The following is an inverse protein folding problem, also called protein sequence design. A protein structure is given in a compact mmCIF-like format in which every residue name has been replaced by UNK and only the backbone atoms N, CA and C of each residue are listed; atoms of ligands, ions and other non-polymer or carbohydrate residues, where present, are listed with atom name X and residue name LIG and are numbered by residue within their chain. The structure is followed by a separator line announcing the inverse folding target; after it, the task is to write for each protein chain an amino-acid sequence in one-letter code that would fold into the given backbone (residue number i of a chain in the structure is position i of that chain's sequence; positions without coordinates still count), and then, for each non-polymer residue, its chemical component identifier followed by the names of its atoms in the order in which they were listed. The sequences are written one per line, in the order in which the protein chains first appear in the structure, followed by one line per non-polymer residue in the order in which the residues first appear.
data_IF_764353750017
#
_entry.id   IF_764353750017
#
_cell.length_a   1.000
_cell.length_b   1.000
_cell.length_c   1.000
_cell.angle_alpha   90.00
_cell.angle_beta   90.00
_cell.angle_gamma   90.00
#
_symmetry.space_group_name_H-M   'P 1'
#
loop_
_entity.id
_entity.type
_entity.pdbx_description
1 polymer ?
#
# COMPACT_ATOMS: atom_id res chain seq x y z
N UNK A 1 -2.89 17.33 -15.46
CA UNK A 1 -2.21 16.85 -13.89
C UNK A 1 -0.76 17.12 -13.89
N UNK A 2 -0.51 18.18 -13.00
CA UNK A 2 1.31 18.28 -13.05
C UNK A 2 1.83 17.47 -11.61
N UNK A 3 2.88 16.40 -11.79
CA UNK A 3 3.02 15.31 -10.98
C UNK A 3 4.45 16.02 -10.31
N UNK A 4 4.35 16.42 -9.08
CA UNK A 4 5.04 16.94 -8.45
C UNK A 4 7.03 16.38 -8.40
N UNK A 5 8.34 17.41 -8.69
CA UNK A 5 9.28 16.82 -8.67
C UNK A 5 9.77 15.97 -7.82
N UNK A 6 9.19 16.47 -6.63
CA UNK A 6 9.82 15.76 -5.31
C UNK A 6 8.90 14.55 -4.93
N UNK A 7 9.60 13.44 -4.51
CA UNK A 7 8.70 12.34 -4.14
C UNK A 7 9.33 11.80 -2.71
N UNK A 8 8.51 10.88 -2.09
CA UNK A 8 8.59 10.18 -0.97
C UNK A 8 8.64 8.83 -1.26
N UNK A 9 9.52 7.72 -0.96
CA UNK A 9 9.38 6.34 -1.10
C UNK A 9 8.51 5.79 0.14
N UNK A 10 7.37 5.32 0.58
CA UNK A 10 6.82 4.54 0.94
C UNK A 10 6.47 3.17 0.52
N UNK A 11 6.56 2.06 1.63
CA UNK A 11 6.55 0.61 1.46
C UNK A 11 5.05 0.24 1.28
N UNK A 12 4.62 -0.61 -0.16
CA UNK A 12 3.39 -1.40 0.05
C UNK A 12 3.00 -2.00 1.25
N UNK A 13 1.83 -2.30 1.41
CA UNK A 13 0.81 -1.43 1.29
C UNK A 13 0.14 -0.25 1.24
N UNK A 14 1.21 0.34 2.27
CA UNK A 14 0.45 1.80 3.24
C UNK A 14 0.51 2.75 1.95
N UNK A 15 1.59 2.81 0.64
CA UNK A 15 1.37 3.80 -0.52
C UNK A 15 -0.06 3.85 -1.07
N UNK A 16 -0.14 2.38 -1.12
CA UNK A 16 -1.27 2.13 -1.65
C UNK A 16 -2.79 2.99 -0.87
N UNK A 17 -2.32 2.80 0.72
CA UNK A 17 -3.57 3.10 1.96
C UNK A 17 -3.44 5.08 1.58
N UNK A 18 -2.19 5.86 1.12
CA UNK A 18 -2.52 7.12 1.20
C UNK A 18 -3.39 7.40 -0.20
N UNK A 19 -2.85 6.56 -1.36
CA UNK A 19 -3.70 7.28 -2.32
C UNK A 19 -5.12 6.84 -2.37
N UNK A 20 -5.31 5.58 -1.87
CA UNK A 20 -6.84 5.08 -2.22
C UNK A 20 -7.44 4.29 -0.90
N UNK A 21 -7.08 4.14 0.03
CA UNK A 21 -7.74 3.86 1.62
C UNK A 21 -7.59 4.87 2.89
N UNK A 22 -7.61 6.44 2.30
CA UNK A 22 -7.77 6.96 3.65
C UNK A 22 -6.75 7.58 4.37
N UNK A 23 -5.69 7.04 3.96
CA UNK A 23 -4.39 7.46 4.88
C UNK A 23 -3.74 8.20 5.02
N UNK A 24 -4.08 9.47 6.20
CA UNK A 24 -3.98 10.93 6.09
C UNK A 24 -2.84 11.55 6.81
N UNK A 25 -1.90 10.17 7.50
CA UNK A 25 -0.68 10.84 7.99
C UNK A 25 0.33 9.21 7.62
N UNK A 26 1.48 9.82 7.35
CA UNK A 26 2.83 9.19 7.20
C UNK A 26 3.34 8.60 8.16
N UNK A 27 3.76 7.84 8.95
CA UNK A 27 4.84 7.81 9.58
C UNK A 27 6.09 7.72 9.59
N UNK A 28 7.04 7.91 10.36
CA UNK A 28 8.41 8.59 10.01
C UNK A 28 9.18 8.55 11.39
N UNK A 29 10.46 8.74 11.60
CA UNK A 29 11.26 8.74 12.77
C UNK A 29 12.17 10.24 12.58
N UNK A 30 11.94 10.48 13.66
CA UNK A 30 12.69 11.49 14.09
C UNK A 30 13.98 12.11 13.24
N UNK A 31 14.99 10.84 13.38
CA UNK A 31 15.70 11.00 11.77
C UNK A 31 15.89 10.86 10.75
N UNK A 32 14.71 10.23 10.11
CA UNK A 32 14.38 9.91 8.56
C UNK A 32 13.84 11.78 8.37
N UNK A 33 12.80 12.38 9.31
CA UNK A 33 12.20 13.94 8.71
C UNK A 33 13.23 14.89 8.77
N UNK A 34 13.87 15.14 10.15
CA UNK A 34 15.41 15.84 9.88
C UNK A 34 16.51 15.42 8.64
N UNK A 35 17.16 14.39 8.62
CA UNK A 35 18.47 14.21 7.36
C UNK A 35 17.36 14.13 5.88
N UNK A 36 15.84 13.19 5.82
CA UNK A 36 14.93 13.65 4.57
C UNK A 36 14.89 15.00 4.28
N UNK A 37 14.57 16.14 4.78
CA UNK A 37 14.56 17.14 4.83
C UNK A 37 12.51 17.71 4.46
N UNK A 38 12.12 16.37 5.40
CA UNK A 38 10.46 16.55 5.36
C UNK A 38 9.82 17.52 5.25
N UNK A 39 9.73 18.53 4.45
CA UNK A 39 8.78 19.56 5.06
C UNK A 39 8.00 19.81 4.31
N UNK A 40 6.43 20.27 4.85
CA UNK A 40 5.65 20.60 4.00
C UNK A 40 5.59 21.32 2.83
N UNK A 41 5.00 20.56 2.05
CA UNK A 41 5.17 20.70 0.56
C UNK A 41 4.09 19.47 -0.68
N UNK A 42 3.63 19.29 -1.62
CA UNK A 42 3.22 18.33 -2.48
C UNK A 42 4.33 18.01 -3.14
N UNK A 43 4.34 16.56 -2.93
CA UNK A 43 4.94 15.40 -2.96
C UNK A 43 3.96 14.28 -3.95
N UNK A 44 4.63 13.93 -4.67
CA UNK A 44 4.74 12.86 -5.68
C UNK A 44 4.69 11.54 -4.20
N UNK A 45 3.89 10.35 -4.37
CA UNK A 45 4.25 9.15 -3.31
C UNK A 45 5.01 8.24 -4.80
N UNK A 46 5.25 7.75 -3.85
CA UNK A 46 7.09 6.44 -4.08
C UNK A 46 6.33 5.32 -4.03
N UNK A 47 5.84 4.17 -4.49
CA UNK A 47 5.98 2.83 -3.87
C UNK A 47 6.79 2.11 -4.05
N UNK A 48 7.75 1.66 -2.87
CA UNK A 48 8.92 1.12 -2.80
C UNK A 48 9.33 -0.21 -3.07
N UNK A 49 10.37 -0.53 -4.04
CA UNK A 49 9.80 -2.73 -4.07
C UNK A 49 9.64 -3.60 -3.34
N UNK A 50 10.55 -2.88 -1.91
CA UNK A 50 10.39 -4.11 -0.57
C UNK A 50 9.08 -4.33 -0.25
N UNK A 51 8.63 -5.61 0.10
CA UNK A 51 7.36 -6.01 0.52
C UNK A 51 7.81 -7.61 0.68
N UNK A 52 7.42 -7.63 1.99
CA UNK A 52 7.46 -8.97 2.40
C UNK A 52 5.92 -9.58 3.00
N UNK A 53 6.14 -10.90 2.90
CA UNK A 53 4.31 -11.34 3.25
C UNK A 53 4.31 -10.68 4.64
N UNK A 54 5.45 -10.94 5.41
CA UNK A 54 4.66 -10.70 6.89
C UNK A 54 4.26 -9.21 7.05
N UNK A 55 5.14 -8.05 6.60
CA UNK A 55 4.56 -6.34 6.59
C UNK A 55 3.49 -6.31 5.77
N UNK A 56 3.01 -7.25 4.30
CA UNK A 56 1.68 -6.91 4.13
C UNK A 56 0.73 -7.70 4.83
N UNK A 57 0.57 -8.58 5.31
CA UNK A 57 -0.34 -9.43 5.86
C UNK A 57 -0.77 -8.28 7.77
N UNK A 58 0.23 -8.01 8.05
CA UNK A 58 0.26 -7.14 9.06
C UNK A 58 -0.58 -5.72 8.89
N UNK A 59 -0.21 -4.81 7.45
CA UNK A 59 -0.83 -3.73 7.29
C UNK A 59 -2.24 -3.96 6.47
N UNK A 60 -2.52 -5.67 5.91
CA UNK A 60 -4.02 -5.73 5.84
C UNK A 60 -4.48 -6.07 6.91
N UNK A 61 -4.35 -6.66 7.54
CA UNK A 61 -4.75 -6.77 8.92
C UNK A 61 -4.98 -5.87 9.77
N UNK A 62 -4.63 -4.63 9.83
CA UNK A 62 -4.72 -3.63 10.24
C UNK A 62 -5.72 -2.64 9.62
N UNK A 63 -5.86 -2.61 8.25
CA UNK A 63 -6.63 -1.78 7.56
C UNK A 63 -7.89 -2.09 7.60
N UNK A 64 -8.26 -3.73 7.71
CA UNK A 64 -9.48 -4.75 8.14
C UNK A 64 -10.62 -4.10 9.56
N UNK A 65 -9.27 -3.52 10.43
CA UNK A 65 -10.13 -3.04 11.59
C UNK A 65 -10.26 -1.38 11.51
N UNK A 66 -9.88 -0.97 10.48
CA UNK A 66 -10.36 0.64 10.19
C UNK A 66 -11.81 0.40 9.08
N UNK A 67 -12.27 -0.75 8.47
CA UNK A 67 -13.11 -1.08 7.47
C UNK A 67 -12.28 -0.74 5.96
N UNK A 68 -11.29 -1.03 5.97
CA UNK A 68 -10.71 -0.83 4.19
C UNK A 68 -9.98 -2.05 4.07
N UNK A 69 -10.28 -2.42 2.88
CA UNK A 69 -10.39 -3.78 2.57
C UNK A 69 -8.59 -3.40 1.37
N UNK A 70 -7.45 -3.97 1.96
CA UNK A 70 -6.50 -3.51 1.08
C UNK A 70 -6.67 -5.00 -0.23
N UNK A 71 -5.96 -4.39 -1.00
CA UNK A 71 -5.93 -5.11 -2.42
C UNK A 71 -4.87 -6.41 -2.26
N UNK A 72 -5.12 -7.34 -3.17
CA UNK A 72 -4.57 -8.52 -3.67
C UNK A 72 -2.85 -8.16 -3.50
N UNK A 73 -1.80 -8.67 -2.89
CA UNK A 73 -0.48 -8.32 -3.31
C UNK A 73 0.45 -7.96 -4.32
N UNK A 74 -0.52 -8.85 -5.05
CA UNK A 74 -0.02 -8.76 -6.81
C UNK A 74 -0.60 -7.70 -7.28
N UNK A 75 -1.65 -6.91 -6.71
CA UNK A 75 -2.52 -5.90 -7.15
C UNK A 75 -2.06 -4.38 -7.06
N UNK A 76 -0.47 -4.57 -5.96
CA UNK A 76 0.24 -3.47 -5.69
C UNK A 76 1.12 -3.52 -6.39
N UNK A 77 1.18 -1.79 -6.96
CA UNK A 77 2.73 -1.52 -7.71
C UNK A 77 3.73 -1.04 -7.36
N UNK A 78 5.25 -1.36 -6.83
CA UNK A 78 5.98 -1.40 -6.36
C UNK A 78 7.24 -0.49 -7.29
N UNK A 79 7.69 -0.01 -6.88
CA UNK A 79 9.23 0.67 -7.57
C UNK A 79 8.96 1.24 -8.70
N UNK A 80 7.77 2.66 -8.40
CA UNK A 80 7.06 3.45 -9.54
C UNK A 80 6.00 4.58 -8.68
N UNK A 81 6.38 5.40 -9.05
CA UNK A 81 5.00 6.24 -8.65
C UNK A 81 3.79 6.58 -8.67
N UNK A 82 2.93 6.38 -7.71
CA UNK A 82 2.26 5.91 -7.95
C UNK A 82 0.50 6.63 -7.36
N UNK A 83 0.84 8.18 -6.77
CA UNK A 83 0.50 8.83 -6.57
C UNK A 83 0.67 10.30 -6.44
N UNK A 84 0.04 11.50 -5.88
CA UNK A 84 0.62 12.60 -5.47
C UNK A 84 -0.31 13.20 -3.52
N UNK A 85 0.02 13.60 -3.67
CA UNK A 85 -0.24 14.21 -1.69
C UNK A 85 0.30 15.20 -1.28
N UNK A 86 -0.28 16.44 -0.89
CA UNK A 86 0.30 17.09 0.22
C UNK A 86 0.65 17.18 1.83
N UNK A 87 1.82 17.26 2.02
CA UNK A 87 2.07 17.74 3.70
C UNK A 87 1.84 18.48 4.04
N UNK A 88 1.00 19.10 4.92
CA UNK A 88 0.55 20.41 5.40
C UNK A 88 1.23 20.49 7.06
N UNK A 89 1.81 19.11 7.31
CA UNK A 89 2.76 19.92 8.84
C UNK A 89 3.10 18.40 9.37
N UNK A 90 4.20 18.41 9.62
CA UNK A 90 4.81 17.51 10.93
C UNK A 90 4.62 17.68 12.13
N UNK A 91 4.01 16.15 12.53
CA UNK A 91 3.49 16.45 14.21
C UNK A 91 3.98 15.00 15.07
N UNK A 92 4.01 15.55 15.84
CA UNK A 92 4.09 14.38 17.26
C UNK A 92 3.68 13.98 17.92
N UNK A 93 2.19 14.35 18.32
CA UNK A 93 1.00 13.98 18.19
C UNK A 93 -0.44 14.20 16.99
N UNK A 94 -1.49 13.16 17.04
CA UNK A 94 -2.19 13.00 16.22
C UNK A 94 -3.32 12.65 16.68
N UNK A 95 -4.33 12.57 16.37
CA UNK A 95 -5.84 11.90 16.42
C UNK A 95 -6.33 10.79 15.35
N UNK A 96 -5.79 10.67 14.30
CA UNK A 96 -6.03 9.89 13.44
C UNK A 96 -5.82 8.07 13.83
N UNK A 97 -6.14 7.16 13.39
CA UNK A 97 -6.15 6.27 13.43
C UNK A 97 -4.41 5.86 13.00
N UNK A 98 -4.13 6.42 11.88
CA UNK A 98 -2.95 6.00 11.25
C UNK A 98 -1.62 6.68 11.62
N UNK A 99 -2.02 7.19 12.67
CA UNK A 99 -0.79 7.79 13.42
C UNK A 99 -0.09 6.51 14.74
N UNK A 100 1.34 6.43 14.02
CA UNK A 100 1.66 5.33 15.13
C UNK A 100 3.19 6.17 15.63
N UNK A 101 3.38 7.32 15.25
CA UNK A 101 4.56 7.78 15.70
C UNK A 101 5.91 7.54 15.28
N UNK A 102 6.95 8.13 15.62
CA UNK A 102 6.77 9.13 16.59
C UNK A 102 6.69 10.63 16.27
N UNK A 103 6.83 10.45 14.92
CA UNK A 103 6.68 11.88 13.84
C UNK A 103 5.49 11.02 12.86
N UNK A 104 4.03 11.96 12.44
CA UNK A 104 3.50 11.98 11.50
C UNK A 104 3.69 13.30 10.46
N UNK A 105 3.59 12.79 9.00
CA UNK A 105 3.74 13.58 7.97
C UNK A 105 1.70 13.60 7.72
N UNK A 106 1.30 14.90 8.03
CA UNK A 106 -0.25 15.20 7.75
C UNK A 106 -0.24 15.31 6.21
N UNK A 107 -1.24 14.80 5.78
CA UNK A 107 -1.70 14.69 4.35
C UNK A 107 -2.83 14.96 4.27
N UNK A 108 -3.17 15.94 2.61
CA UNK A 108 -4.48 16.24 2.49
C UNK A 108 -3.89 16.00 0.95
N UNK A 109 -5.53 16.15 0.30
CA UNK A 109 -5.07 16.15 -1.58
C UNK A 109 -4.76 14.69 -2.06
N UNK A 110 -4.91 13.78 -1.25
CA UNK A 110 -4.19 12.66 -2.07
C UNK A 110 -5.01 11.54 -3.41
N UNK A 111 -4.45 11.40 -4.49
CA UNK A 111 -4.78 11.19 -5.64
C UNK A 111 -3.86 10.36 -5.78
N UNK A 112 -4.58 8.90 -6.78
CA UNK A 112 -3.68 8.28 -6.96
C UNK A 112 -4.08 8.31 -8.54
N UNK A 113 -2.53 7.94 -9.14
CA UNK A 113 -1.93 7.99 -10.48
C UNK A 113 -1.96 6.68 -11.22
N UNK A 114 -1.93 6.65 -12.82
CA UNK A 114 -1.60 5.21 -13.14
C UNK A 114 -0.02 5.14 -13.14
N UNK A 115 0.57 4.21 -12.32
CA UNK A 115 1.77 4.20 -12.16
C UNK A 115 3.22 4.04 -13.18
N UNK A 116 4.10 5.04 -12.46
CA UNK A 116 5.09 5.71 -13.44
C UNK A 116 6.48 4.86 -12.90
N UNK A 117 6.82 4.09 -13.40
CA UNK A 117 8.28 3.55 -13.50
C UNK A 117 9.45 4.36 -12.69
N UNK A 118 9.54 3.92 -11.62
CA UNK A 118 10.87 5.17 -11.04
C UNK A 118 11.59 4.49 -9.75
N UNK A 119 13.01 4.47 -9.52
CA UNK A 119 13.74 4.41 -8.77
C UNK A 119 13.79 5.41 -7.43
N UNK A 120 13.58 4.61 -6.35
CA UNK A 120 13.05 5.20 -4.86
C UNK A 120 14.66 5.71 -4.26
N UNK A 121 14.42 6.38 -3.53
CA UNK A 121 15.73 6.92 -2.19
C UNK A 121 14.96 7.40 -1.44
N UNK A 122 16.11 7.56 -0.14
CA UNK A 122 15.68 7.94 1.30
C UNK A 122 15.22 9.60 0.75
N UNK A 123 14.28 9.82 1.76
CA UNK A 123 14.32 11.26 2.11
C UNK A 123 13.11 11.51 0.91
N UNK A 124 13.04 13.07 1.11
CA UNK A 124 12.50 13.57 -0.29
C UNK A 124 13.57 13.60 -1.62
N UNK A 125 13.36 12.88 -2.44
CA UNK A 125 14.29 12.92 -3.37
C UNK A 125 13.12 13.15 -4.81
N UNK A 126 14.25 13.81 -5.88
CA UNK A 126 13.82 13.97 -7.35
C UNK A 126 14.08 12.88 -8.02
N UNK A 127 12.69 12.47 -8.31
CA UNK A 127 12.12 11.33 -9.24
C UNK A 127 12.75 11.62 -11.06
N UNK A 128 12.68 10.25 -11.23
CA UNK A 128 12.82 10.25 -12.46
C UNK A 128 12.43 9.50 -13.22
N UNK A 129 11.64 9.26 -14.33
CA UNK A 129 11.10 7.97 -14.94
C UNK A 129 12.45 6.97 -15.48
N UNK A 130 11.88 6.00 -15.11
CA UNK A 130 13.48 4.97 -15.25
C UNK A 130 13.57 4.28 -16.29
N UNK A 131 12.33 4.31 -17.60
CA UNK A 131 12.09 3.79 -18.62
C UNK A 131 11.81 2.10 -18.82
N UNK A 132 12.20 1.18 -17.43
CA UNK A 132 11.94 0.16 -17.18
C UNK A 132 10.49 0.02 -17.24
N UNK A 133 9.26 -1.51 -17.59
CA UNK A 133 8.70 -1.89 -17.18
C UNK A 133 8.22 -1.75 -15.58
N UNK A 134 7.55 -1.80 -15.06
CA UNK A 134 6.42 -2.40 -13.79
C UNK A 134 7.06 -3.57 -13.15
N UNK A 135 7.96 -3.57 -12.35
CA UNK A 135 8.26 -4.95 -10.92
C UNK A 135 7.13 -5.46 -10.92
N UNK A 136 7.14 -7.13 -11.90
CA UNK A 136 6.43 -8.15 -11.40
C UNK A 136 6.14 -8.85 -10.25
N UNK A 137 5.04 -9.20 -9.74
CA UNK A 137 5.10 -9.92 -8.53
C UNK A 137 6.10 -10.93 -8.14
N UNK A 138 6.42 -11.06 -6.79
CA UNK A 138 7.21 -11.92 -6.14
C UNK A 138 6.27 -13.24 -6.27
N UNK A 139 6.51 -14.52 -6.37
CA UNK A 139 5.77 -15.54 -5.98
C UNK A 139 4.77 -15.78 -5.08
N UNK A 140 4.97 -15.36 -3.68
CA UNK A 140 4.10 -15.24 -2.62
C UNK A 140 3.21 -14.84 -3.12
N UNK A 141 2.71 -13.54 -3.87
CA UNK A 141 2.45 -12.73 -4.05
C UNK A 141 0.96 -12.81 -4.85
N UNK A 142 1.02 -13.87 -5.70
CA UNK A 142 0.59 -14.41 -6.49
C UNK A 142 -0.36 -15.63 -6.12
N UNK A 143 -1.84 -15.18 -5.42
CA UNK A 143 -2.83 -16.28 -5.15
C UNK A 143 -2.70 -17.25 -6.13
N UNK A 144 -2.34 -18.24 -5.81
CA UNK A 144 -2.42 -19.86 -6.76
C UNK A 144 -4.08 -20.01 -7.14
N UNK A 145 -4.44 -20.38 -8.31
CA UNK A 145 -6.06 -20.12 -8.58
C UNK A 145 -6.40 -21.78 -7.53
N UNK A 146 -7.35 -21.42 -7.01
CA UNK A 146 -7.84 -21.97 -6.31
C UNK A 146 -7.95 -23.51 -6.70
N UNK A 147 -7.58 -24.45 -6.88
CA UNK A 147 -8.14 -25.85 -7.36
C UNK A 147 -9.41 -25.86 -7.37
N UNK A 148 -10.40 -25.48 -8.41
CA UNK A 148 -11.72 -25.94 -7.85
C UNK A 148 -11.68 -27.26 -6.96
N UNK A 149 -12.42 -26.60 -5.76
CA UNK A 149 -12.78 -28.12 -5.30
C UNK A 149 -13.88 -28.61 -6.20
N UNK A 150 -13.32 -29.68 -6.55
CA UNK A 150 -14.02 -30.45 -7.10
C UNK A 150 -15.08 -31.25 -6.10
N UNK A 151 -16.29 -30.18 -5.63
CA UNK A 151 -17.27 -30.82 -5.24
C UNK A 151 -17.72 -32.27 -5.79
N UNK A 152 -17.04 -33.48 -4.50
CA UNK A 152 -17.44 -34.38 -4.83
C UNK A 152 -18.99 -34.59 -5.12
N UNK A 153 -19.39 -35.15 -6.07
CA UNK A 153 -21.06 -35.56 -6.44
C UNK A 153 -21.42 -35.74 -5.27
N UNK A 154 -22.04 -35.25 -4.21
CA UNK A 154 -23.30 -35.30 -3.22
C UNK A 154 -24.42 -36.52 -3.45
N UNK A 155 -23.47 -37.63 -3.10
CA UNK A 155 -24.65 -38.50 -3.34
C UNK A 155 -26.03 -37.88 -2.08
N UNK A 156 -27.19 -38.34 -2.73
CA UNK A 156 -28.33 -37.95 -2.19
C UNK A 156 -28.41 -39.39 -1.20
N UNK A 157 -29.31 -39.21 -0.13
CA UNK A 157 -28.93 -39.68 1.33
C UNK A 157 -29.86 -40.62 0.53
N UNK A 158 -29.22 -41.88 0.89
CA UNK A 158 -30.00 -42.92 1.18
C UNK A 158 -31.25 -43.07 1.63
N UNK A 159 -32.29 -43.27 0.93
CA UNK A 159 -33.36 -43.15 1.17
C UNK A 159 -33.53 -44.78 2.11
N UNK A 160 -34.38 -45.14 3.44
CA UNK A 160 -34.41 -46.25 3.32
C UNK A 160 -35.48 -47.00 2.97
N UNK A 161 -35.71 -47.55 2.36
CA UNK A 161 -36.51 -48.79 1.70
C UNK A 161 -37.32 -49.08 2.86
N UNK A 162 -38.56 -49.23 3.24
CA UNK A 162 -39.85 -48.73 3.69
C UNK A 162 -39.86 -50.41 3.12
N UNK A 163 -39.93 -51.92 3.57
CA UNK A 163 -40.33 -52.72 3.26
C UNK A 163 -41.48 -53.16 4.14
N UNK A 164 -42.89 -52.98 3.75
CA UNK A 164 -44.32 -53.46 3.88
C UNK A 164 -44.10 -54.79 4.87
#
# INVERSE_FOLDING_TARGET
MDIPEIALSVQQPWAWAITEGGKNVENRSRFAVAKGDMTPRRIAIHASLGMTRDDYEAAAQYMETLGVVCPLPDKLARGAIVGIATVTEVVSEHKSPWFFGPLGLVLIDQIAIAPIPAVGALGYFRWTQSGKPLEKPKPWMVTKPEKELVTAPIEPPFLPLFHR
#
